data_IF_328306770690
#
_entry.id   IF_328306770690
#
_cell.length_a   1.000
_cell.length_b   1.000
_cell.length_c   1.000
_cell.angle_alpha   90.00
_cell.angle_beta   90.00
_cell.angle_gamma   90.00
#
_symmetry.space_group_name_H-M   'P 1'
#
loop_
_entity.id
_entity.type
_entity.pdbx_description
1 polymer ?
#
# COMPACT_ATOMS: atom_id res chain seq x y z
N UNK A 1 -3.09 5.69 -8.00
CA UNK A 1 -3.65 5.53 -6.56
C UNK A 1 -3.99 3.42 -6.02
N UNK A 2 -4.62 3.64 -5.10
CA UNK A 2 -4.12 2.32 -4.42
C UNK A 2 -5.32 1.26 -4.69
N UNK A 3 -5.58 -0.02 -4.75
CA UNK A 3 -6.54 -1.36 -5.10
C UNK A 3 -7.27 -0.79 -3.69
N UNK A 4 -8.34 -1.58 -3.51
CA UNK A 4 -8.69 -2.30 -2.22
C UNK A 4 -9.11 -3.80 -2.57
N UNK A 5 -8.94 -4.85 -1.56
CA UNK A 5 -8.98 -6.03 -1.62
C UNK A 5 -10.49 -6.54 -0.91
N UNK A 6 -11.25 -7.02 -1.21
CA UNK A 6 -12.67 -7.37 -1.37
C UNK A 6 -12.55 -8.13 0.09
N UNK A 7 -12.95 -8.56 1.36
CA UNK A 7 -12.59 -9.20 2.17
C UNK A 7 -13.80 -10.46 1.83
N UNK A 8 -14.63 -10.36 1.16
CA UNK A 8 -15.85 -11.36 1.56
C UNK A 8 -15.82 -12.04 -0.18
N UNK A 9 -15.03 -11.37 -1.67
CA UNK A 9 -14.81 -11.99 -2.40
C UNK A 9 -13.41 -12.49 -3.27
N UNK A 10 -12.26 -12.10 -2.19
CA UNK A 10 -11.12 -12.19 -2.59
C UNK A 10 -10.60 -10.86 -3.61
N UNK A 11 -11.54 -10.59 -4.79
CA UNK A 11 -10.92 -9.47 -6.05
C UNK A 11 -10.63 -8.33 -5.03
N UNK A 12 -9.56 -7.79 -6.62
CA UNK A 12 -8.68 -6.07 -6.21
C UNK A 12 -9.63 -5.72 -7.22
N UNK A 13 -10.04 -4.24 -6.27
CA UNK A 13 -10.48 -3.52 -6.76
C UNK A 13 -10.11 -2.22 -7.44
N UNK A 14 -10.14 -1.54 -8.41
CA UNK A 14 -9.06 -0.07 -8.57
C UNK A 14 -10.56 0.65 -8.61
N UNK A 15 -11.13 1.13 -6.97
CA UNK A 15 -12.29 1.90 -6.71
C UNK A 15 -11.76 3.71 -7.51
N UNK A 16 -11.16 4.06 -7.36
CA UNK A 16 -10.77 4.85 -8.20
C UNK A 16 -9.67 4.95 -9.52
N UNK A 17 -9.92 3.61 -9.96
CA UNK A 17 -9.58 3.30 -11.29
C UNK A 17 -7.95 2.91 -10.74
N UNK A 18 -6.46 2.94 -12.08
CA UNK A 18 -5.51 2.37 -12.29
C UNK A 18 -4.64 3.75 -11.54
N UNK A 19 -3.84 3.42 -10.90
CA UNK A 19 -2.62 4.13 -10.71
C UNK A 19 -1.80 4.66 -11.87
N UNK A 20 -1.06 5.36 -12.21
CA UNK A 20 0.41 5.89 -13.11
C UNK A 20 2.05 5.75 -11.95
N UNK A 21 1.75 5.32 -10.83
CA UNK A 21 2.80 5.80 -9.96
C UNK A 21 3.68 4.75 -10.24
N UNK A 22 3.31 3.48 -11.25
CA UNK A 22 4.75 2.44 -11.40
C UNK A 22 5.68 3.01 -12.83
N UNK A 23 4.51 3.61 -13.24
CA UNK A 23 5.12 4.46 -15.14
C UNK A 23 5.75 5.79 -14.41
N UNK A 24 5.79 6.26 -13.51
CA UNK A 24 6.22 7.81 -12.97
C UNK A 24 7.44 7.13 -12.41
N UNK A 25 7.95 5.85 -11.41
CA UNK A 25 8.82 5.27 -10.81
C UNK A 25 9.36 4.66 -11.75
N UNK A 26 9.49 4.42 -12.57
CA UNK A 26 10.41 3.84 -13.99
C UNK A 26 10.97 4.49 -14.47
N UNK A 27 10.00 6.06 -14.94
CA UNK A 27 10.65 7.12 -16.00
C UNK A 27 11.75 7.71 -14.85
N UNK A 28 12.11 7.39 -13.64
CA UNK A 28 12.71 8.01 -12.82
C UNK A 28 13.50 7.15 -11.96
N UNK A 29 13.50 5.97 -12.51
CA UNK A 29 14.47 4.78 -12.15
C UNK A 29 14.41 5.02 -10.36
N UNK A 30 13.14 5.49 -9.76
CA UNK A 30 12.91 5.03 -8.27
C UNK A 30 12.55 3.53 -8.17
N UNK A 31 12.91 2.73 -7.35
CA UNK A 31 12.28 1.65 -6.89
C UNK A 31 10.84 2.11 -6.35
N UNK A 32 9.75 1.26 -6.70
CA UNK A 32 8.66 1.61 -6.42
C UNK A 32 9.14 -0.03 -5.35
N UNK A 33 8.90 0.31 -3.97
CA UNK A 33 9.18 -0.39 -3.12
C UNK A 33 7.46 -0.87 -2.19
N UNK A 34 6.27 -0.26 -2.49
CA UNK A 34 5.39 -0.68 -1.94
C UNK A 34 4.53 0.49 -2.97
N UNK A 35 2.84 -0.52 -2.43
CA UNK A 35 1.22 0.25 -2.73
C UNK A 35 0.47 -0.27 -1.64
N UNK A 36 0.35 0.65 -0.91
CA UNK A 36 -0.47 0.99 0.22
C UNK A 36 -2.05 0.39 -0.16
N UNK A 37 -2.81 -0.72 0.07
CA UNK A 37 -4.15 -0.73 -0.15
C UNK A 37 -4.99 0.06 0.35
N UNK A 38 -6.46 0.31 0.13
CA UNK A 38 -7.34 0.56 0.57
C UNK A 38 -7.95 -0.45 1.60
N UNK A 39 -7.56 -0.25 3.34
CA UNK A 39 -7.63 -1.36 4.09
C UNK A 39 -8.41 -0.68 5.50
N UNK A 40 -9.98 -0.97 5.77
CA UNK A 40 -10.39 -0.56 6.58
C UNK A 40 -9.94 -0.43 7.58
N UNK A 41 -8.93 -1.43 8.67
CA UNK A 41 -8.61 -2.04 9.42
C UNK A 41 -7.41 -0.53 9.80
N UNK A 42 -6.69 -0.13 8.47
CA UNK A 42 -5.51 0.59 9.18
C UNK A 42 -6.42 2.11 8.96
N UNK A 43 -7.64 2.13 8.57
CA UNK A 43 -8.29 3.67 8.46
C UNK A 43 -8.60 3.79 10.04
N UNK A 44 -9.32 2.39 10.88
CA UNK A 44 -9.79 2.74 12.01
C UNK A 44 -8.95 2.61 13.17
N UNK A 45 -7.44 1.97 12.57
CA UNK A 45 -5.91 2.11 14.00
C UNK A 45 -5.91 3.68 13.67
N UNK A 46 -5.58 4.25 12.27
CA UNK A 46 -5.32 5.53 12.22
C UNK A 46 -6.17 6.74 13.12
N UNK A 47 -7.47 6.44 12.80
CA UNK A 47 -8.76 7.25 13.41
C UNK A 47 -8.71 7.08 15.19
N UNK A 48 -8.01 5.94 15.83
CA UNK A 48 -8.12 5.57 16.92
C UNK A 48 -7.15 6.29 17.69
N UNK A 49 -5.88 6.63 16.61
CA UNK A 49 -4.89 7.39 17.45
C UNK A 49 -3.20 5.93 17.49
N UNK A 50 -3.82 4.98 17.00
CA UNK A 50 -3.21 3.53 17.31
C UNK A 50 -2.64 3.41 16.19
N UNK A 51 -2.38 3.68 15.38
CA UNK A 51 -1.41 3.41 14.03
C UNK A 51 -0.21 2.58 14.18
N UNK A 52 0.59 2.76 15.17
CA UNK A 52 1.71 1.86 15.61
C UNK A 52 1.09 0.19 15.44
N UNK A 53 0.01 -0.03 15.90
CA UNK A 53 -0.35 -1.71 16.16
C UNK A 53 -0.90 -1.91 14.62
N UNK A 54 -0.65 -0.99 13.55
CA UNK A 54 -0.86 -1.37 12.55
C UNK A 54 0.16 -2.99 11.75
N UNK A 55 -0.42 -3.88 11.08
CA UNK A 55 0.67 -4.94 10.40
C UNK A 55 1.17 -3.88 9.23
N UNK A 56 2.76 -3.91 9.41
CA UNK A 56 3.73 -3.68 8.49
C UNK A 56 4.62 -4.43 7.44
N UNK A 57 4.36 -5.59 7.66
CA UNK A 57 4.48 -7.13 6.95
C UNK A 57 4.85 -6.48 5.25
N UNK A 58 3.42 -5.81 4.95
CA UNK A 58 3.68 -5.69 3.37
C UNK A 58 4.70 -4.36 3.23
N UNK A 59 5.29 -3.71 4.25
CA UNK A 59 6.61 -2.58 4.25
C UNK A 59 8.05 -3.51 4.17
N UNK A 60 8.15 -4.70 4.19
CA UNK A 60 9.14 -5.29 4.60
C UNK A 60 10.56 -4.82 3.25
N UNK A 61 9.77 -4.64 1.82
CA UNK A 61 10.32 -4.58 0.92
C UNK A 61 11.27 -2.74 0.38
N UNK A 62 10.65 -1.86 1.41
CA UNK A 62 11.23 -0.69 2.00
C UNK A 62 12.43 -0.94 3.18
N UNK A 63 12.49 -1.90 3.66
CA UNK A 63 13.31 -1.90 4.41
C UNK A 63 14.63 -2.98 3.65
N UNK A 64 14.03 -3.72 2.83
CA UNK A 64 15.39 -4.41 2.26
C UNK A 64 15.78 -3.42 1.52
N UNK A 65 15.27 -2.29 0.95
CA UNK A 65 15.50 -1.11 -0.27
C UNK A 65 16.67 -0.36 0.71
N UNK A 66 16.62 -0.33 1.74
CA UNK A 66 17.35 0.48 2.63
C UNK A 66 18.16 -0.29 3.37
N UNK A 67 18.78 -0.85 3.36
CA UNK A 67 19.67 -2.00 4.23
C UNK A 67 20.61 -1.94 3.22
N UNK A 68 21.48 -1.28 3.01
CA UNK A 68 22.96 -0.80 1.80
C UNK A 68 23.82 -1.80 2.83
#
# INVERSE_FOLDING_TARGET
MSSFKCPDCGSVHYIYGKGHADEIAKKHNIPAVYRLPIDSKFAELTDAGRIEDAPTEALDGLVETLTI
#
